data_IF_921018986785
#
_entry.id   IF_921018986785
#
_cell.length_a   1.000
_cell.length_b   1.000
_cell.length_c   1.000
_cell.angle_alpha   90.00
_cell.angle_beta   90.00
_cell.angle_gamma   90.00
#
_symmetry.space_group_name_H-M   'P 1'
#
loop_
_entity.id
_entity.type
_entity.pdbx_description
1 polymer ?
#
# COMPACT_ATOMS: atom_id res chain seq x y z
N UNK A 1 0.67 5.04 20.86
CA UNK A 1 0.97 4.33 19.17
C UNK A 1 1.54 3.20 19.17
N UNK A 2 1.00 1.95 18.49
CA UNK A 2 1.85 1.11 17.58
C UNK A 2 1.93 0.67 16.91
N UNK A 3 3.38 0.72 16.26
CA UNK A 3 3.76 0.29 14.87
C UNK A 3 3.40 -0.75 13.97
N UNK A 4 3.41 -1.36 13.50
CA UNK A 4 3.29 -2.59 12.55
C UNK A 4 3.87 -2.46 10.70
N UNK A 5 4.96 -3.33 10.79
CA UNK A 5 5.44 -2.73 9.63
C UNK A 5 4.12 -4.04 8.67
N UNK A 6 3.79 -3.74 7.39
CA UNK A 6 2.87 -3.69 6.64
C UNK A 6 3.13 -3.55 5.01
N UNK A 7 4.40 -4.59 4.25
CA UNK A 7 4.42 -4.42 3.33
C UNK A 7 3.22 -4.71 2.36
N UNK A 8 2.30 -5.55 2.37
CA UNK A 8 1.25 -5.89 1.77
C UNK A 8 0.10 -4.85 1.28
N UNK A 9 0.40 -3.99 1.90
CA UNK A 9 -0.72 -3.09 1.51
C UNK A 9 -1.40 -2.45 0.75
N UNK A 10 -0.35 -2.44 -0.54
CA UNK A 10 -0.75 -1.98 -1.78
C UNK A 10 -1.71 -3.10 -2.53
N UNK A 11 -1.11 -4.46 -2.62
CA UNK A 11 -2.29 -5.48 -3.14
C UNK A 11 -3.18 -6.00 -1.88
N UNK A 12 -3.17 -5.99 -0.43
CA UNK A 12 -4.75 -6.32 0.16
C UNK A 12 -5.47 -5.55 -0.37
N UNK A 13 -5.30 -3.59 -0.26
CA UNK A 13 -6.30 -3.14 -0.50
C UNK A 13 -6.49 -3.05 -1.90
N UNK A 14 -6.01 -3.46 -2.86
CA UNK A 14 -6.62 -3.70 -3.88
C UNK A 14 -7.60 -5.09 -3.96
N UNK A 15 -7.15 -5.90 -3.45
CA UNK A 15 -8.07 -7.49 -3.68
C UNK A 15 -9.16 -6.63 -2.37
N UNK A 16 -8.73 -5.85 -1.15
CA UNK A 16 -9.81 -5.97 -0.50
C UNK A 16 -10.82 -6.71 -0.08
N UNK A 17 -9.52 -8.06 0.49
CA UNK A 17 -10.58 -9.27 1.49
C UNK A 17 -9.63 -9.39 2.74
N UNK A 18 -10.68 -9.88 3.87
CA UNK A 18 -10.14 -9.84 5.02
C UNK A 18 -9.14 -11.61 5.10
N UNK A 19 -9.37 -11.88 3.77
CA UNK A 19 -8.78 -13.65 3.68
C UNK A 19 -7.50 -13.16 2.45
N UNK A 20 -7.16 -11.99 1.79
CA UNK A 20 -6.02 -11.99 1.13
C UNK A 20 -4.66 -13.01 1.53
N UNK A 21 -4.32 -13.74 0.46
CA UNK A 21 -3.26 -14.29 0.93
C UNK A 21 -1.82 -13.98 0.14
N UNK A 22 -1.02 -12.71 1.01
CA UNK A 22 -0.16 -12.06 0.68
C UNK A 22 1.48 -13.31 -0.21
N UNK A 23 1.68 -12.78 -1.33
CA UNK A 23 2.76 -14.31 -1.85
C UNK A 23 3.90 -14.25 -0.96
N UNK A 24 4.73 -15.29 -1.24
CA UNK A 24 5.29 -15.72 -0.29
C UNK A 24 6.78 -14.85 -0.30
N UNK A 25 7.31 -14.09 -1.24
CA UNK A 25 8.33 -13.22 -1.08
C UNK A 25 7.83 -11.70 -0.17
N UNK A 26 6.31 -11.12 -0.30
CA UNK A 26 5.80 -10.22 0.80
C UNK A 26 5.93 -10.89 2.29
N UNK A 27 5.61 -12.15 2.43
CA UNK A 27 5.57 -12.41 3.83
C UNK A 27 6.90 -12.66 4.47
N UNK A 28 8.29 -13.14 3.52
CA UNK A 28 9.33 -12.80 4.10
C UNK A 28 9.88 -11.43 4.32
N UNK A 29 9.34 -10.74 3.25
CA UNK A 29 9.63 -9.38 3.62
C UNK A 29 9.20 -8.94 4.58
N UNK A 30 7.69 -9.35 5.32
CA UNK A 30 7.35 -8.79 6.59
C UNK A 30 8.17 -8.91 7.63
N UNK A 31 8.82 -10.42 7.82
CA UNK A 31 9.46 -10.88 9.12
C UNK A 31 10.92 -10.20 8.52
N UNK A 32 11.30 -9.86 7.97
CA UNK A 32 12.97 -9.57 7.28
C UNK A 32 12.98 -8.27 7.72
N UNK A 33 11.68 -7.23 7.55
CA UNK A 33 11.68 -5.82 7.87
C UNK A 33 10.96 -5.67 8.97
N UNK A 34 10.66 -6.10 9.67
CA UNK A 34 9.58 -6.05 10.70
C UNK A 34 9.60 -4.71 11.78
N UNK A 35 11.24 -4.35 11.40
CA UNK A 35 11.82 -3.46 12.47
C UNK A 35 11.71 -2.38 11.94
N UNK A 36 11.04 -2.40 10.94
CA UNK A 36 11.35 -0.75 9.81
C UNK A 36 11.10 0.43 10.55
N UNK A 37 9.91 0.18 11.38
CA UNK A 37 9.35 1.24 12.41
C UNK A 37 9.92 1.24 13.49
N UNK A 38 11.07 1.27 13.63
CA UNK A 38 12.25 1.89 14.74
C UNK A 38 12.40 3.17 14.12
N UNK A 39 13.07 3.26 12.72
CA UNK A 39 13.26 4.49 11.93
C UNK A 39 12.46 6.23 12.70
N UNK A 40 11.08 5.42 12.33
CA UNK A 40 10.04 6.60 12.11
C UNK A 40 8.70 6.42 13.47
N UNK A 41 9.25 5.86 14.31
CA UNK A 41 8.19 5.52 15.72
C UNK A 41 8.19 6.67 16.99
N UNK A 42 9.14 7.23 16.55
CA UNK A 42 9.88 8.01 17.43
C UNK A 42 9.44 7.77 19.22
N UNK A 43 10.25 6.80 19.29
CA UNK A 43 9.74 6.18 20.87
C UNK A 43 9.13 5.39 21.18
N UNK A 44 7.47 4.28 20.17
CA UNK A 44 6.57 4.07 20.28
C UNK A 44 7.10 2.55 20.13
N UNK A 45 6.10 1.90 20.58
CA UNK A 45 6.45 0.49 20.41
C UNK A 45 6.30 0.08 19.28
N UNK A 46 7.12 -0.89 18.25
CA UNK A 46 6.98 -0.99 17.37
C UNK A 46 6.65 -2.87 17.21
N UNK A 47 6.07 -3.86 16.99
CA UNK A 47 5.31 -4.92 16.67
C UNK A 47 6.80 -5.41 15.39
N UNK A 48 7.34 -6.69 16.06
CA UNK A 48 8.60 -7.26 15.69
C UNK A 48 8.37 -8.65 16.01
N UNK A 49 8.36 -9.89 15.94
CA UNK A 49 8.54 -11.16 16.31
C UNK A 49 9.56 -11.82 15.61
N UNK A 50 10.68 -12.59 16.78
CA UNK A 50 11.50 -13.99 15.71
C UNK A 50 13.06 -13.38 16.46
N UNK A 51 13.35 -14.11 16.86
CA UNK A 51 14.97 -13.78 17.22
C UNK A 51 16.00 -12.92 16.71
N UNK A 52 15.77 -13.22 14.98
CA UNK A 52 16.48 -12.40 14.80
C UNK A 52 16.30 -10.70 14.46
N UNK A 53 15.22 -10.24 14.36
CA UNK A 53 14.57 -8.68 14.79
C UNK A 53 15.40 -8.37 16.13
N UNK A 54 15.01 -9.20 17.00
CA UNK A 54 15.59 -9.22 18.74
C UNK A 54 17.26 -8.70 18.81
N UNK A 55 18.04 -9.83 18.12
CA UNK A 55 19.15 -9.43 17.89
C UNK A 55 19.21 -8.19 16.92
N UNK A 56 18.86 -7.88 15.78
CA UNK A 56 19.29 -7.05 15.00
C UNK A 56 18.77 -5.51 15.96
N UNK A 57 17.43 -5.55 16.72
CA UNK A 57 17.63 -4.44 17.45
C UNK A 57 18.33 -4.09 18.53
N UNK A 58 18.98 -5.10 19.68
CA UNK A 58 19.73 -5.25 20.54
C UNK A 58 21.14 -5.10 19.81
N UNK A 59 21.58 -4.54 18.84
CA UNK A 59 22.89 -4.49 17.78
C UNK A 59 22.27 -2.79 17.72
N UNK A 60 21.33 -2.67 17.02
CA UNK A 60 21.19 -1.21 16.88
C UNK A 60 21.49 -0.02 17.65
N UNK A 61 20.42 -0.37 18.58
CA UNK A 61 20.43 0.33 20.18
C UNK A 61 21.81 0.73 21.17
N UNK A 62 22.74 -0.44 20.50
CA UNK A 62 24.01 0.15 21.56
C UNK A 62 24.60 1.30 20.13
N UNK A 63 24.25 1.27 18.96
CA UNK A 63 25.06 2.27 18.41
C UNK A 63 24.52 3.78 17.72
N UNK A 64 23.10 3.59 18.36
CA UNK A 64 22.04 4.42 17.78
C UNK A 64 21.10 4.55 19.32
N UNK A 65 20.97 6.04 19.72
CA UNK A 65 19.97 6.39 20.31
C UNK A 65 18.18 6.07 20.23
N UNK A 66 18.28 4.92 20.00
CA UNK A 66 16.87 4.61 19.40
C UNK A 66 16.12 4.40 20.87
N UNK A 67 15.19 5.10 21.04
CA UNK A 67 14.30 5.70 22.25
C UNK A 67 12.88 4.21 22.14
N UNK A 68 12.68 4.08 20.85
CA UNK A 68 11.74 2.59 20.92
C UNK A 68 11.87 1.65 21.37
N UNK A 69 10.58 0.37 21.53
CA UNK A 69 10.68 -0.60 22.22
C UNK A 69 10.34 -1.87 21.16
N UNK A 70 10.76 -2.98 21.26
CA UNK A 70 9.95 -4.20 20.36
C UNK A 70 9.46 -4.88 21.31
N UNK A 71 7.84 -5.30 20.72
CA UNK A 71 7.34 -5.58 21.53
C UNK A 71 6.91 -6.91 20.32
N UNK A 72 6.50 -8.52 21.07
CA UNK A 72 5.68 -9.58 20.91
C UNK A 72 4.10 -9.11 19.48
N UNK A 73 3.71 -9.28 18.84
CA UNK A 73 2.60 -9.46 18.21
C UNK A 73 1.69 -9.75 19.15
N UNK A 74 1.25 -10.85 19.81
CA UNK A 74 0.70 -11.44 20.80
C UNK A 74 0.73 -9.83 22.02
N UNK A 75 1.32 -9.59 22.15
CA UNK A 75 1.50 -8.53 23.75
C UNK A 75 0.41 -7.49 23.07
N UNK A 76 0.02 -7.20 21.58
CA UNK A 76 -0.35 -5.93 21.16
C UNK A 76 -1.66 -5.90 22.41
N UNK A 77 -2.50 -7.11 22.92
CA UNK A 77 -3.95 -6.64 23.52
C UNK A 77 -3.31 -5.82 25.03
N UNK A 78 -2.32 -6.40 25.66
CA UNK A 78 -1.38 -5.12 26.51
C UNK A 78 -1.61 -4.24 26.33
N UNK A 79 -2.02 -3.48 25.22
CA UNK A 79 -2.00 -2.08 25.21
C UNK A 79 -3.11 -1.62 24.70
N UNK A 80 -4.18 -1.92 25.95
CA UNK A 80 -5.69 -0.93 25.87
C UNK A 80 -5.43 0.45 25.68
N UNK A 81 -6.72 1.05 24.83
CA UNK A 81 -6.62 2.34 24.57
C UNK A 81 -5.24 3.25 23.56
N UNK A 82 -3.97 2.65 23.13
CA UNK A 82 -2.95 2.67 22.33
C UNK A 82 -3.59 2.12 21.00
N UNK A 83 -3.52 3.32 20.10
CA UNK A 83 -3.64 3.54 18.90
C UNK A 83 -2.62 2.83 18.32
N UNK A 84 -3.54 2.16 17.00
CA UNK A 84 -2.27 1.11 16.02
C UNK A 84 -1.81 2.00 14.58
N UNK A 85 -0.52 2.12 14.76
CA UNK A 85 -0.37 2.68 13.27
C UNK A 85 0.47 1.04 12.30
N UNK A 86 -0.12 0.70 11.33
CA UNK A 86 0.46 -0.10 10.67
C UNK A 86 0.92 0.32 9.81
N UNK A 87 1.91 0.21 8.68
CA UNK A 87 2.33 0.45 7.47
C UNK A 87 1.30 1.22 6.28
N UNK A 88 0.28 0.46 6.12
CA UNK A 88 -1.05 1.00 5.67
C UNK A 88 -1.64 -0.09 6.21
N UNK A 89 -3.21 0.63 6.81
CA UNK A 89 -4.32 -0.41 6.91
C UNK A 89 -5.32 -0.75 5.43
N UNK A 90 -5.70 -2.38 5.95
CA UNK A 90 -6.12 -2.88 4.93
C UNK A 90 -7.16 -3.97 5.74
N UNK A 91 -8.17 -4.77 4.78
CA UNK A 91 -9.34 -5.89 5.62
C UNK A 91 -8.59 -6.85 6.45
N UNK A 92 -7.48 -7.46 5.77
CA UNK A 92 -6.47 -8.52 6.31
C UNK A 92 -5.92 -7.79 7.27
N UNK A 93 -5.15 -6.62 8.20
CA UNK A 93 -4.36 -6.60 9.15
C UNK A 93 -5.33 -5.95 10.10
N UNK A 94 -6.70 -5.37 9.72
CA UNK A 94 -7.65 -5.35 10.85
C UNK A 94 -8.47 -6.39 10.99
N UNK A 95 -8.48 -7.30 10.11
CA UNK A 95 -9.15 -8.59 10.58
C UNK A 95 -8.38 -9.87 11.56
N UNK A 96 -6.81 -9.43 11.43
CA UNK A 96 -5.93 -10.11 12.38
C UNK A 96 -5.86 -9.49 13.42
N UNK A 97 -5.85 -7.98 13.70
CA UNK A 97 -5.73 -7.77 14.88
C UNK A 97 -7.17 -7.83 15.58
N UNK A 98 -8.16 -7.60 14.87
CA UNK A 98 -9.52 -8.43 15.59
C UNK A 98 -9.50 -9.38 15.90
N UNK A 99 -9.15 -10.56 15.30
CA UNK A 99 -8.77 -12.04 15.97
C UNK A 99 -7.82 -12.13 17.22
N UNK A 100 -6.67 -11.49 17.27
CA UNK A 100 -6.18 -10.88 18.63
C UNK A 100 -6.52 -10.18 19.60
N UNK A 101 -7.72 -10.04 19.51
CA UNK A 101 -8.54 -8.88 21.11
C UNK A 101 -8.47 -8.06 20.68
N UNK A 102 -7.85 -7.34 20.04
CA UNK A 102 -8.19 -5.44 19.39
C UNK A 102 -9.60 -5.19 19.49
N UNK A 103 -9.86 -4.46 20.30
CA UNK A 103 -11.49 -3.85 20.56
C UNK A 103 -11.47 -3.22 19.00
N UNK A 104 -12.83 -3.38 18.50
CA UNK A 104 -13.14 -2.75 16.98
C UNK A 104 -13.39 -1.51 16.99
N UNK A 105 -14.21 -0.09 18.03
CA UNK A 105 -13.81 1.30 18.24
C UNK A 105 -12.03 1.59 17.97
N UNK A 106 -11.46 0.56 18.08
CA UNK A 106 -9.89 1.41 18.10
C UNK A 106 -9.41 0.79 16.41
N UNK A 107 -10.05 -0.14 16.10
CA UNK A 107 -9.55 -0.14 14.65
C UNK A 107 -10.58 1.12 13.16
N UNK A 108 -9.91 0.87 12.42
CA UNK A 108 -10.92 1.69 11.47
C UNK A 108 -12.20 1.05 10.64
N UNK A 109 -13.10 1.71 10.42
CA UNK A 109 -14.59 1.47 10.20
C UNK A 109 -13.97 0.57 8.77
N UNK A 110 -15.19 0.28 8.02
CA UNK A 110 -15.42 -0.56 7.11
C UNK A 110 -14.93 1.01 5.76
N UNK A 111 -15.93 1.53 6.24
CA UNK A 111 -15.98 2.62 5.49
C UNK A 111 -15.06 3.76 5.32
N UNK A 112 -13.99 3.71 6.29
CA UNK A 112 -12.67 4.66 6.66
C UNK A 112 -11.70 3.40 5.58
N UNK A 113 -11.66 2.35 5.28
CA UNK A 113 -11.04 1.19 3.96
C UNK A 113 -11.59 1.57 2.69
N UNK A 114 -12.71 1.68 2.57
CA UNK A 114 -13.71 1.97 1.64
C UNK A 114 -12.79 2.93 1.13
N UNK A 115 -12.52 4.58 1.91
CA UNK A 115 -12.13 5.53 0.99
C UNK A 115 -10.77 5.48 0.63
N UNK A 116 -9.90 4.57 1.81
CA UNK A 116 -8.48 4.60 1.76
C UNK A 116 -8.32 3.73 0.69
N UNK A 117 -9.09 2.56 0.06
CA UNK A 117 -8.95 2.00 -1.30
C UNK A 117 -9.23 2.93 -2.66
N UNK A 118 -10.03 3.83 -2.48
CA UNK A 118 -10.70 5.00 -3.24
C UNK A 118 -8.97 6.05 -3.09
N UNK A 119 -8.31 6.37 -1.89
CA UNK A 119 -7.33 7.01 -2.30
C UNK A 119 -5.95 6.35 -2.99
N UNK A 120 -5.86 5.18 -2.55
CA UNK A 120 -4.90 4.31 -3.37
C UNK A 120 -5.19 4.38 -4.89
N UNK A 121 -6.18 4.19 -5.28
CA UNK A 121 -6.86 4.18 -6.56
C UNK A 121 -6.36 5.77 -7.28
N UNK A 122 -5.59 5.33 -8.56
CA UNK A 122 -5.84 5.92 -10.02
C UNK A 122 -6.75 6.82 -10.24
N UNK A 123 -8.16 6.04 -10.04
CA UNK A 123 -9.31 7.06 -10.63
C UNK A 123 -8.77 8.07 -9.66
N UNK A 124 -8.38 8.56 -8.42
CA UNK A 124 -8.62 9.69 -7.63
C UNK A 124 -7.23 10.30 -7.94
N UNK A 125 -6.23 9.79 -7.94
CA UNK A 125 -4.69 10.71 -8.58
C UNK A 125 -5.52 11.52 -10.28
N UNK A 126 -5.79 10.67 -10.92
CA UNK A 126 -6.54 11.11 -12.28
C UNK A 126 -7.47 12.32 -11.98
N UNK A 127 -8.75 12.68 -10.84
CA UNK A 127 -8.98 13.57 -10.74
C UNK A 127 -8.52 14.72 -9.87
N UNK A 128 -7.24 14.39 -8.96
CA UNK A 128 -6.70 15.42 -8.45
C UNK A 128 -5.43 16.30 -9.33
N UNK A 129 -5.32 15.39 -10.33
CA UNK A 129 -4.45 16.06 -11.13
C UNK A 129 -4.96 17.35 -12.10
N UNK A 130 -6.31 17.46 -12.75
CA UNK A 130 -6.97 18.12 -12.98
C UNK A 130 -7.33 19.49 -12.20
N UNK A 131 -7.21 19.06 -11.10
CA UNK A 131 -7.81 19.76 -10.02
C UNK A 131 -6.68 20.83 -10.21
N UNK A 132 -4.97 20.39 -9.46
CA UNK A 132 -3.99 20.71 -9.31
C UNK A 132 -3.52 21.86 -10.79
N UNK A 133 -3.63 20.91 -12.09
CA UNK A 133 -3.47 22.05 -12.84
C UNK A 133 -4.12 23.12 -13.18
N UNK A 134 -5.37 23.52 -12.65
CA UNK A 134 -6.08 24.98 -12.75
C UNK A 134 -5.43 25.56 -11.44
N UNK A 135 -4.55 25.01 -10.44
CA UNK A 135 -4.06 25.80 -9.50
C UNK A 135 -3.00 26.48 -9.44
N UNK A 136 -2.06 25.85 -10.60
CA UNK A 136 -0.56 26.41 -10.83
C UNK A 136 -0.68 25.78 -12.15
N UNK A 137 0.02 26.68 -12.82
CA UNK A 137 1.22 26.21 -14.35
C UNK A 137 2.06 25.37 -14.46
N UNK A 138 2.83 25.17 -12.89
CA UNK A 138 3.89 24.38 -13.06
C UNK A 138 3.61 22.79 -12.81
N UNK A 139 2.13 22.62 -12.69
CA UNK A 139 1.33 21.50 -12.23
C UNK A 139 1.31 20.74 -14.02
N UNK A 140 1.97 20.02 -14.44
CA UNK A 140 1.76 19.37 -15.63
C UNK A 140 1.51 17.87 -16.03
N UNK A 141 1.52 17.42 -17.16
CA UNK A 141 1.21 16.06 -17.93
C UNK A 141 -0.53 16.08 -17.85
N UNK A 142 -0.65 15.06 -18.24
CA UNK A 142 -2.44 14.37 -18.41
C UNK A 142 -2.81 12.80 -18.24
N UNK A 143 -3.39 12.89 -17.59
CA UNK A 143 -3.88 11.31 -17.29
C UNK A 143 -5.20 10.73 -17.23
N UNK A 144 -5.89 10.13 -18.29
CA UNK A 144 -6.96 9.18 -17.79
C UNK A 144 -7.52 8.10 -17.38
N UNK A 145 -8.52 7.99 -16.66
CA UNK A 145 -8.85 6.83 -16.15
C UNK A 145 -9.98 6.10 -16.98
N UNK A 146 -9.31 4.41 -17.57
CA UNK A 146 -10.23 3.59 -18.34
C UNK A 146 -10.92 2.30 -17.88
N UNK A 147 -12.41 2.05 -18.28
CA UNK A 147 -12.90 1.57 -17.47
C UNK A 147 -13.37 0.35 -18.50
N UNK A 148 -13.01 0.74 -20.16
CA UNK A 148 -13.20 0.19 -21.14
C UNK A 148 -11.97 -0.52 -21.95
N UNK A 149 -11.98 -1.47 -22.93
CA UNK A 149 -10.51 -1.57 -23.89
C UNK A 149 -10.48 -1.02 -24.80
N UNK A 150 -12.05 -0.33 -25.39
CA UNK A 150 -12.23 0.01 -26.81
C UNK A 150 -11.89 1.70 -26.57
N UNK A 151 -12.43 2.18 -25.63
CA UNK A 151 -11.90 3.87 -24.70
C UNK A 151 -10.01 3.99 -24.67
N UNK A 152 -9.54 2.90 -24.35
CA UNK A 152 -8.25 2.71 -24.64
C UNK A 152 -7.87 2.64 -25.82
N UNK A 153 -7.88 1.84 -26.76
CA UNK A 153 -7.44 1.82 -27.88
C UNK A 153 -7.60 2.78 -28.84
N UNK A 154 -8.44 3.33 -28.23
CA UNK A 154 -9.23 4.59 -29.43
C UNK A 154 -8.48 5.80 -28.81
N UNK A 155 -8.07 5.81 -27.49
CA UNK A 155 -7.07 7.26 -27.05
C UNK A 155 -5.70 6.98 -27.31
N UNK A 156 -5.66 5.63 -27.69
CA UNK A 156 -3.76 5.32 -27.71
C UNK A 156 -3.74 5.60 -29.34
N UNK A 157 -4.73 5.49 -29.78
CA UNK A 157 -4.34 5.25 -31.67
C UNK A 157 -4.45 7.10 -31.81
N UNK A 158 -5.52 7.92 -31.47
CA UNK A 158 -5.59 9.43 -31.58
C UNK A 158 -4.56 10.54 -31.01
N UNK A 159 -3.98 9.75 -29.73
CA UNK A 159 -3.04 10.63 -29.41
C UNK A 159 -1.55 10.18 -29.57
N UNK A 160 -0.44 11.35 -30.03
CA UNK A 160 0.93 11.22 -30.96
C UNK A 160 2.21 10.99 -29.08
N UNK A 161 2.95 10.38 -29.30
CA UNK A 161 4.01 10.37 -28.35
C UNK A 161 4.00 9.22 -27.85
N UNK A 162 4.88 9.07 -26.86
CA UNK A 162 5.04 8.20 -25.83
C UNK A 162 4.37 7.70 -24.87
N UNK A 163 3.40 6.88 -24.29
CA UNK A 163 2.22 6.96 -23.10
C UNK A 163 2.79 5.94 -22.16
N UNK A 164 2.30 5.45 -20.85
CA UNK A 164 2.32 4.62 -19.93
C UNK A 164 0.84 4.33 -19.54
N UNK A 165 0.71 3.45 -19.48
CA UNK A 165 -0.78 2.96 -18.80
C UNK A 165 -0.20 2.19 -17.46
N UNK A 166 -1.38 2.18 -16.49
CA UNK A 166 -0.95 1.78 -15.15
C UNK A 166 -2.13 0.97 -14.93
N UNK A 167 -2.14 0.28 -13.77
CA UNK A 167 -2.87 -0.21 -13.12
C UNK A 167 -3.73 0.40 -12.28
N UNK A 168 -5.06 0.81 -12.07
CA UNK A 168 -5.79 1.11 -11.06
C UNK A 168 -5.15 1.25 -9.80
N UNK A 169 -4.77 0.10 -9.39
CA UNK A 169 -4.55 -0.09 -7.58
C UNK A 169 -3.13 -1.00 -7.96
N UNK A 170 -1.95 -0.40 -7.66
CA UNK A 170 -0.28 -1.36 -8.04
C UNK A 170 0.63 -0.28 -7.63
N UNK A 171 1.48 -0.78 -6.84
CA UNK A 171 2.58 0.32 -5.91
C UNK A 171 4.14 -0.49 -6.27
N UNK A 172 5.06 0.30 -5.78
CA UNK A 172 6.13 -0.33 -6.23
C UNK A 172 6.78 -0.37 -7.73
N UNK A 173 6.00 0.15 -8.78
CA UNK A 173 6.79 0.22 -10.06
C UNK A 173 6.46 -0.91 -10.94
N UNK A 174 5.51 -1.74 -10.26
CA UNK A 174 4.86 -2.97 -10.88
C UNK A 174 3.46 -2.73 -11.33
N UNK A 175 2.84 -3.21 -12.24
CA UNK A 175 1.36 -2.54 -13.01
C UNK A 175 1.87 -1.31 -14.14
N UNK A 176 2.99 -1.00 -14.63
CA UNK A 176 3.30 -0.05 -15.52
C UNK A 176 3.53 -0.91 -17.18
N UNK A 177 2.90 -0.26 -18.32
CA UNK A 177 3.39 -0.53 -19.21
C UNK A 177 3.38 0.49 -20.46
N UNK A 178 4.47 0.63 -20.67
CA UNK A 178 5.26 1.66 -21.70
C UNK A 178 4.85 1.46 -23.30
N UNK A 179 4.23 2.18 -23.78
CA UNK A 179 3.89 2.55 -25.01
C UNK A 179 4.81 3.01 -26.15
N UNK A 180 5.77 2.79 -26.51
CA UNK A 180 6.76 3.53 -27.49
C UNK A 180 6.48 3.20 -28.76
N UNK A 181 5.21 4.20 -29.16
CA UNK A 181 4.48 4.05 -30.61
C UNK A 181 3.46 3.22 -30.71
N UNK A 182 3.22 2.14 -31.54
CA UNK A 182 2.16 1.26 -31.30
C UNK A 182 1.51 0.58 -30.39
N UNK A 183 0.84 0.13 -29.96
CA UNK A 183 0.26 -0.84 -28.77
C UNK A 183 0.39 -2.32 -29.21
N UNK A 184 1.11 -3.15 -28.94
CA UNK A 184 0.85 -4.83 -29.08
C UNK A 184 0.04 -5.92 -28.78
N UNK A 185 -0.29 -6.61 -29.72
CA UNK A 185 -1.36 -7.69 -29.13
C UNK A 185 -1.18 -7.83 -27.76
N UNK A 186 0.01 -8.20 -27.11
CA UNK A 186 0.40 -8.64 -25.54
C UNK A 186 0.29 -7.36 -24.78
N UNK A 187 0.48 -6.39 -25.06
CA UNK A 187 -0.20 -5.28 -24.21
C UNK A 187 -1.79 -5.12 -23.86
N UNK A 188 -2.59 -5.23 -25.43
CA UNK A 188 -3.58 -5.28 -25.22
C UNK A 188 -4.44 -6.36 -24.70
N UNK A 189 -3.62 -7.55 -24.16
CA UNK A 189 -4.22 -8.68 -23.56
C UNK A 189 -4.03 -8.17 -22.23
N UNK A 190 -3.17 -7.52 -21.90
CA UNK A 190 -2.47 -7.15 -20.55
C UNK A 190 -4.31 -6.00 -19.77
N UNK A 191 -4.38 -5.19 -21.00
CA UNK A 191 -5.39 -4.04 -20.77
C UNK A 191 -6.70 -5.04 -20.38
N UNK A 192 -7.00 -5.83 -21.40
CA UNK A 192 -8.45 -6.55 -20.95
C UNK A 192 -8.41 -7.77 -19.97
N UNK A 193 -6.92 -8.06 -19.30
CA UNK A 193 -6.99 -8.69 -17.75
C UNK A 193 -6.75 -7.55 -16.72
N UNK A 194 -6.97 -6.34 -16.69
CA UNK A 194 -6.78 -5.70 -16.18
C UNK A 194 -8.14 -4.55 -15.47
N UNK A 195 -8.61 -4.13 -16.82
CA UNK A 195 -9.82 -3.84 -16.94
C UNK A 195 -10.94 -5.26 -16.94
N UNK A 196 -11.18 -5.10 -15.80
CA UNK A 196 -12.47 -5.93 -15.68
C UNK A 196 -14.11 -5.58 -15.03
#
# INVERSE_FOLDING_TARGET
>A
MIYIFNPDHDLAIADFSPYYTPPASIVKMMGDLAVLPLWYSDGHPVVADGEQNMHYFEHIKRLLPIKSTLISSDDIINYDGVGIAPWGWNPLIRNKLLKMGVTENELPSTEYLEKLKGYSNRLHAVEILKNLRGENDKFTGVSHYFTDLDDVLKYLSFTTGNKVLKMPVSGSGRGLIWILGEITDKQTDWCRRVIK
#
